data_IF_473590622990
#
_entry.id   IF_473590622990
#
_cell.length_a   1.000
_cell.length_b   1.000
_cell.length_c   1.000
_cell.angle_alpha   90.00
_cell.angle_beta   90.00
_cell.angle_gamma   90.00
#
_symmetry.space_group_name_H-M   'P 1'
#
loop_
_entity.id
_entity.type
_entity.pdbx_description
1 polymer ?
#
# COMPACT_ATOMS: atom_id res chain seq x y z
N UNK A 1 -5.57 14.31 -1.17
CA UNK A 1 -5.04 14.53 -2.72
C UNK A 1 -6.24 15.25 -3.72
N UNK A 2 -6.24 16.23 -3.41
CA UNK A 2 -6.42 17.45 -4.86
C UNK A 2 -6.82 17.32 -6.56
N UNK A 3 -6.81 16.02 -6.39
CA UNK A 3 -6.80 15.18 -8.37
C UNK A 3 -6.72 14.37 -8.03
N UNK A 4 -6.98 13.33 -9.17
CA UNK A 4 -6.21 11.80 -9.62
C UNK A 4 -5.36 11.61 -9.46
N UNK A 5 -4.40 12.61 -9.92
CA UNK A 5 -2.87 12.69 -9.93
C UNK A 5 -1.90 12.50 -9.15
N UNK A 6 -2.86 12.93 -8.02
CA UNK A 6 -1.99 13.09 -6.57
C UNK A 6 -2.53 11.59 -6.11
N UNK A 7 -1.24 10.87 -5.46
CA UNK A 7 -1.03 9.77 -4.50
C UNK A 7 -0.15 10.19 -3.63
N UNK A 8 -0.49 9.27 -2.62
CA UNK A 8 0.29 9.56 -1.19
C UNK A 8 -0.40 8.10 -0.78
N UNK A 9 0.77 7.41 -0.09
CA UNK A 9 0.27 6.38 1.23
C UNK A 9 1.27 5.18 1.13
N UNK A 10 1.80 4.36 1.41
CA UNK A 10 2.39 3.17 1.58
C UNK A 10 2.51 2.16 1.39
N UNK A 11 3.74 1.54 0.85
CA UNK A 11 4.95 0.69 0.32
C UNK A 11 5.39 -0.32 0.53
N UNK A 12 5.06 -1.67 -0.18
CA UNK A 12 6.06 -2.91 0.26
C UNK A 12 6.93 -2.62 -1.14
N UNK A 13 7.87 -2.07 -1.27
CA UNK A 13 8.74 -1.53 -2.36
C UNK A 13 9.93 -3.07 -2.08
N UNK A 14 10.15 -3.69 -3.57
CA UNK A 14 11.35 -3.65 -3.97
C UNK A 14 12.33 -3.90 -5.04
N UNK A 15 11.80 -3.38 -5.80
CA UNK A 15 12.19 -2.51 -7.01
C UNK A 15 11.36 -1.68 -7.88
N UNK A 16 11.79 -0.71 -8.78
CA UNK A 16 10.98 -0.29 -9.71
C UNK A 16 10.08 -1.00 -10.57
N UNK A 17 10.26 -2.24 -10.68
CA UNK A 17 9.17 -3.08 -11.45
C UNK A 17 8.60 -3.95 -10.64
N UNK A 18 8.60 -3.99 -9.11
CA UNK A 18 8.42 -4.95 -8.46
C UNK A 18 7.48 -4.43 -6.50
N UNK A 19 6.55 -3.75 -6.68
CA UNK A 19 6.41 -2.78 -5.63
C UNK A 19 4.93 -3.30 -5.65
N UNK A 20 3.73 -2.97 -3.99
CA UNK A 20 3.05 -3.30 -3.84
C UNK A 20 2.40 -1.55 -3.07
N UNK A 21 1.55 -0.91 -3.36
CA UNK A 21 1.24 0.58 -3.00
C UNK A 21 -0.05 0.14 -2.57
N UNK A 22 -0.83 0.66 -1.34
CA UNK A 22 -1.98 1.22 -0.77
C UNK A 22 -1.56 2.70 -1.31
N UNK A 23 -2.63 2.80 -2.00
CA UNK A 23 -2.23 4.26 -2.43
C UNK A 23 -3.75 4.89 -1.95
N UNK A 24 -3.95 6.02 -1.32
CA UNK A 24 -4.77 7.10 -1.03
C UNK A 24 -5.04 7.76 -2.56
N UNK A 25 -6.12 8.07 -2.89
CA UNK A 25 -5.77 9.02 -4.66
C UNK A 25 -7.38 9.74 -4.12
N UNK A 26 -7.76 10.53 -5.33
CA UNK A 26 -9.39 10.82 -5.23
C UNK A 26 -9.51 9.69 -7.22
N UNK A 27 -10.87 9.02 -6.79
CA UNK A 27 -11.38 8.67 -7.92
C UNK A 27 -13.01 9.51 -7.97
N UNK A 28 -13.31 10.32 -9.60
CA UNK A 28 -14.33 10.65 -9.56
C UNK A 28 -14.72 11.50 -8.57
N UNK A 29 -13.85 12.22 -7.86
CA UNK A 29 -14.22 13.49 -7.40
C UNK A 29 -13.89 12.30 -5.40
N UNK A 30 -14.11 11.43 -5.40
CA UNK A 30 -14.39 10.51 -4.12
C UNK A 30 -12.57 10.36 -3.30
N UNK A 31 -12.48 10.48 -2.21
CA UNK A 31 -11.25 10.07 -2.11
C UNK A 31 -11.14 8.87 -1.58
N UNK A 32 -10.47 7.72 -2.44
CA UNK A 32 -9.97 6.29 -2.02
C UNK A 32 -9.42 5.76 -1.78
N UNK A 33 -9.30 4.63 -1.02
CA UNK A 33 -7.69 3.71 -0.99
C UNK A 33 -7.97 2.62 -2.29
N UNK A 34 -6.93 2.26 -3.06
CA UNK A 34 -6.41 1.39 -3.87
C UNK A 34 -5.80 0.66 -3.63
N UNK A 35 -5.61 -1.00 -3.76
CA UNK A 35 -4.33 -1.45 -3.97
C UNK A 35 -3.11 -1.65 -5.29
N UNK A 36 -2.42 -1.04 -5.58
CA UNK A 36 -1.74 -1.18 -6.89
C UNK A 36 -0.52 -2.13 -6.98
N UNK A 37 -0.34 -2.94 -7.28
CA UNK A 37 0.65 -4.14 -7.92
C UNK A 37 1.34 -3.98 -9.09
N UNK A 38 2.89 -3.84 -8.80
CA UNK A 38 3.37 -3.68 -10.31
C UNK A 38 4.37 -4.69 -9.97
N UNK A 39 3.97 -5.58 -11.01
CA UNK A 39 4.72 -7.02 -10.80
C UNK A 39 5.50 -7.36 -12.16
N UNK A 40 6.80 -7.09 -12.78
CA UNK A 40 7.47 -7.13 -13.90
C UNK A 40 6.85 -6.10 -14.97
N UNK A 41 6.15 -6.72 -16.12
CA UNK A 41 5.05 -6.03 -16.90
C UNK A 41 3.36 -5.87 -16.17
N UNK A 42 3.32 -6.60 -15.45
CA UNK A 42 1.89 -6.44 -15.14
C UNK A 42 2.29 -5.27 -14.34
N UNK A 43 0.46 -4.66 -14.14
CA UNK A 43 -0.28 -3.61 -13.59
C UNK A 43 -1.19 -3.86 -13.26
N UNK A 44 -1.69 -3.83 -11.81
CA UNK A 44 -2.68 -4.48 -11.65
C UNK A 44 -3.27 -3.21 -10.43
N UNK A 45 -4.70 -2.94 -10.40
CA UNK A 45 -5.29 -2.07 -8.97
C UNK A 45 -6.37 -2.82 -8.54
N UNK A 46 -6.64 -2.70 -7.46
CA UNK A 46 -7.73 -3.60 -6.76
C UNK A 46 -9.42 -2.95 -6.93
N UNK A 47 -10.40 -2.96 -6.52
CA UNK A 47 -11.73 -2.41 -6.34
C UNK A 47 -11.27 -1.17 -5.22
N UNK A 48 -11.99 -0.13 -5.67
CA UNK A 48 -11.65 1.36 -4.37
C UNK A 48 -12.70 1.00 -3.20
N UNK A 49 -11.34 0.81 -1.95
CA UNK A 49 -12.76 1.72 -0.76
C UNK A 49 -13.05 2.72 -0.92
N UNK A 50 -13.85 3.29 -0.33
CA UNK A 50 -14.69 4.52 -0.33
C UNK A 50 -13.72 5.10 1.08
N UNK A 51 -12.84 6.05 1.17
CA UNK A 51 -12.62 6.86 2.27
C UNK A 51 -13.37 8.22 2.89
N UNK A 52 -13.31 8.73 3.95
CA UNK A 52 -14.11 10.17 3.98
C UNK A 52 -13.46 10.88 3.16
N UNK A 53 -13.88 12.10 2.88
CA UNK A 53 -13.99 13.74 2.27
C UNK A 53 -12.81 13.99 2.82
N UNK A 54 -12.82 14.22 4.25
CA UNK A 54 -11.37 14.89 4.59
C UNK A 54 -11.10 14.12 5.79
N UNK A 55 -10.26 14.46 6.51
CA UNK A 55 -9.60 13.92 7.93
C UNK A 55 -8.55 12.86 7.53
N UNK A 56 -8.19 12.47 8.55
CA UNK A 56 -7.07 11.76 8.74
C UNK A 56 -7.49 10.43 8.60
N UNK A 57 -6.45 9.57 8.11
CA UNK A 57 -6.51 8.09 7.07
C UNK A 57 -5.55 7.41 7.90
N UNK A 58 -6.10 5.98 8.19
CA UNK A 58 -5.29 5.26 9.01
C UNK A 58 -4.61 4.39 7.75
N UNK A 59 -3.71 4.16 7.61
CA UNK A 59 -3.34 3.01 6.10
C UNK A 59 -2.49 1.59 7.44
N UNK A 60 -2.75 0.78 7.36
CA UNK A 60 -1.83 -0.63 7.82
C UNK A 60 -2.04 -1.92 6.14
N UNK A 61 -0.37 -2.55 6.99
CA UNK A 61 -0.09 -3.22 6.04
C UNK A 61 0.09 -5.00 7.01
N UNK A 62 -0.09 -5.86 7.28
CA UNK A 62 -0.14 -7.08 7.35
C UNK A 62 0.30 -7.85 6.91
N UNK A 63 1.43 -8.41 7.49
CA UNK A 63 2.51 -9.29 6.56
C UNK A 63 2.63 -10.75 7.52
N UNK A 64 2.27 -11.85 6.71
CA UNK A 64 2.54 -13.48 7.48
C UNK A 64 3.82 -13.82 6.32
N UNK A 65 4.18 -15.19 6.37
CA UNK A 65 5.35 -15.61 5.26
C UNK A 65 4.77 -15.67 4.29
N UNK A 66 3.56 -15.99 3.26
CA UNK A 66 2.84 -15.90 2.42
C UNK A 66 2.13 -14.78 1.85
N UNK A 67 2.47 -13.95 2.49
CA UNK A 67 1.09 -12.73 2.20
C UNK A 67 1.38 -11.11 2.68
N UNK A 68 0.89 -10.24 2.17
CA UNK A 68 0.65 -8.93 2.73
C UNK A 68 -0.90 -8.74 2.36
N UNK A 69 -1.30 -8.06 3.32
CA UNK A 69 -2.38 -8.07 3.72
C UNK A 69 -2.46 -6.24 3.94
N UNK A 70 -3.25 -5.58 2.69
CA UNK A 70 -3.55 -3.92 2.71
C UNK A 70 -4.90 -3.63 3.36
N UNK A 71 -4.68 -2.47 4.60
CA UNK A 71 -6.30 -2.12 4.67
C UNK A 71 -5.94 -0.68 4.90
N UNK A 72 -7.02 -0.27 5.25
CA UNK A 72 -7.40 1.31 5.06
C UNK A 72 -8.91 1.83 5.76
N UNK A 73 -8.38 2.92 6.74
CA UNK A 73 -9.49 3.11 6.89
C UNK A 73 -9.78 4.41 8.02
N UNK A 74 -10.16 5.03 9.57
CA UNK A 74 -10.13 6.16 9.40
C UNK A 74 -9.66 6.20 11.31
N UNK A 75 -9.56 4.53 11.60
CA UNK A 75 -9.03 4.30 13.32
C UNK A 75 -9.02 2.89 12.89
N UNK A 76 -8.66 2.32 14.30
CA UNK A 76 -8.16 0.41 14.12
C UNK A 76 -9.50 -0.25 13.92
N UNK A 77 -10.99 0.34 14.28
CA UNK A 77 -12.39 -0.50 14.10
C UNK A 77 -12.78 -0.61 12.92
N UNK A 78 -12.31 0.50 12.14
CA UNK A 78 -13.07 0.24 10.85
C UNK A 78 -12.23 0.29 9.74
N UNK A 79 -10.80 -0.82 9.85
CA UNK A 79 -9.73 -0.91 8.63
C UNK A 79 -10.65 -1.94 8.13
N UNK A 80 -10.53 -1.67 6.29
CA UNK A 80 -11.05 -2.30 5.64
C UNK A 80 -10.22 -2.56 4.87
N UNK A 81 -10.14 -4.03 4.56
CA UNK A 81 -9.54 -4.94 3.64
C UNK A 81 -9.46 -4.06 2.20
N UNK A 82 -8.44 -2.99 1.52
CA UNK A 82 -8.36 -3.13 0.56
C UNK A 82 -7.98 -4.51 -0.63
N UNK A 83 -7.06 -4.95 -0.31
CA UNK A 83 -6.44 -6.27 -1.31
C UNK A 83 -5.16 -6.80 -0.28
N UNK A 84 -5.18 -7.93 -1.15
CA UNK A 84 -3.83 -8.70 -0.59
C UNK A 84 -2.76 -9.25 -2.03
N UNK A 85 -1.26 -9.34 -1.28
CA UNK A 85 -0.34 -9.23 -2.08
C UNK A 85 0.73 -10.64 -2.05
N UNK A 86 0.98 -11.40 -2.93
CA UNK A 86 2.04 -12.83 -2.14
C UNK A 86 3.38 -11.88 -2.07
N UNK A 87 3.78 -12.62 -1.04
CA UNK A 87 5.25 -12.37 -1.24
C UNK A 87 5.74 -13.01 -2.11
N UNK A 88 5.89 -14.25 -2.66
CA UNK A 88 6.78 -14.98 -3.88
C UNK A 88 7.13 -13.77 -4.54
N UNK A 89 5.66 -12.76 -5.26
CA UNK A 89 5.90 -12.30 -6.67
C UNK A 89 7.04 -10.73 -6.57
N UNK A 90 7.36 -10.47 -4.78
CA UNK A 90 8.39 -9.18 -4.73
C UNK A 90 9.62 -10.08 -4.03
N UNK A 91 10.01 -11.22 -4.36
CA UNK A 91 10.86 -12.16 -3.84
C UNK A 91 11.92 -11.74 -4.58
N UNK A 92 13.53 -11.78 -4.08
CA UNK A 92 14.57 -12.11 -5.30
C UNK A 92 14.60 -12.55 -6.05
N UNK A 93 14.19 -14.12 -5.82
CA UNK A 93 14.37 -15.14 -7.02
C UNK A 93 12.71 -14.70 -8.33
N UNK A 94 12.33 -13.76 -7.94
CA UNK A 94 10.93 -13.40 -9.05
C UNK A 94 11.77 -12.27 -10.00
N UNK A 95 13.03 -11.92 -10.03
CA UNK A 95 13.72 -10.77 -10.06
C UNK A 95 14.67 -11.31 -10.56
N UNK A 96 15.50 -10.48 -12.19
CA UNK A 96 16.82 -10.46 -12.81
C UNK A 96 18.03 -9.66 -11.97
N UNK A 97 18.68 -10.44 -11.11
CA UNK A 97 19.81 -10.39 -10.40
C UNK A 97 20.14 -8.80 -9.59
N UNK A 98 18.75 -9.09 -8.51
CA UNK A 98 18.58 -8.19 -7.42
C UNK A 98 19.16 -8.94 -5.99
N UNK A 99 19.89 -8.05 -5.12
CA UNK A 99 20.99 -8.54 -4.24
C UNK A 99 19.94 -7.53 -3.08
N UNK A 100 18.69 -7.24 -3.15
CA UNK A 100 18.46 -6.23 -1.83
C UNK A 100 17.13 -7.43 -1.39
N UNK A 101 16.51 -6.59 -0.62
CA UNK A 101 15.10 -7.04 0.09
C UNK A 101 14.08 -6.43 0.11
N UNK A 102 12.59 -6.26 0.39
CA UNK A 102 11.50 -5.87 0.34
C UNK A 102 11.84 -4.46 1.37
N UNK A 103 11.63 -3.20 1.35
CA UNK A 103 11.67 -2.09 2.11
C UNK A 103 10.00 -1.69 2.03
N UNK A 104 9.84 -1.33 3.55
CA UNK A 104 8.33 -0.89 3.79
C UNK A 104 8.42 0.95 3.74
N UNK A 105 7.73 1.70 3.06
CA UNK A 105 8.22 3.40 2.97
C UNK A 105 6.46 3.48 2.99
N UNK A 106 6.95 5.33 3.48
CA UNK A 106 5.67 6.40 2.99
C UNK A 106 6.21 7.13 1.31
N UNK A 107 5.15 7.15 0.45
CA UNK A 107 5.33 8.22 -0.76
C UNK A 107 4.45 8.75 -0.99
N UNK A 108 4.70 10.47 -1.45
CA UNK A 108 3.90 11.00 -2.39
C UNK A 108 4.22 11.09 -3.68
N UNK A 109 3.40 10.94 -4.74
CA UNK A 109 3.64 11.05 -6.46
C UNK A 109 2.31 12.20 -6.81
N UNK A 110 2.69 13.30 -7.04
CA UNK A 110 2.27 14.40 -8.08
C UNK A 110 1.25 15.01 -7.06
N UNK A 111 2.13 15.55 -5.69
CA UNK A 111 1.37 15.88 -4.88
C UNK A 111 2.12 16.00 -3.45
N UNK A 112 1.83 16.80 -2.38
CA UNK A 112 2.39 16.56 -0.99
C UNK A 112 1.29 15.72 -0.27
N UNK A 113 1.88 15.05 0.46
CA UNK A 113 1.27 14.71 1.89
C UNK A 113 1.64 14.30 3.10
N UNK A 114 1.08 14.83 4.42
CA UNK A 114 1.35 14.79 5.90
C UNK A 114 1.37 13.30 6.48
N UNK A 115 2.55 12.79 6.91
CA UNK A 115 2.24 11.46 7.65
C UNK A 115 2.39 11.74 9.14
N UNK A 116 1.69 11.68 10.26
CA UNK A 116 1.81 12.20 11.68
C UNK A 116 2.47 10.97 12.16
N UNK A 117 3.01 9.79 12.15
CA UNK A 117 3.93 8.80 12.68
C UNK A 117 3.51 7.30 11.45
N UNK A 118 4.41 7.00 11.50
CA UNK A 118 4.43 5.20 11.11
C UNK A 118 4.95 4.65 12.39
N UNK A 119 4.42 3.30 12.39
CA UNK A 119 4.26 2.25 13.35
C UNK A 119 4.93 0.85 12.97
N UNK A 120 5.90 0.29 13.02
CA UNK A 120 6.26 -0.79 12.48
C UNK A 120 7.11 -1.68 13.77
N UNK A 121 5.71 -2.79 14.02
CA UNK A 121 5.49 -3.99 15.14
C UNK A 121 5.96 -5.40 14.50
N UNK A 122 7.00 -6.21 15.16
CA UNK A 122 7.34 -7.16 14.71
C UNK A 122 7.12 -8.34 15.61
N UNK A 123 5.83 -8.22 16.74
CA UNK A 123 4.95 -9.13 17.61
C UNK A 123 4.20 -9.95 17.00
N UNK A 124 4.49 -11.03 15.99
CA UNK A 124 3.16 -12.12 15.95
C UNK A 124 2.80 -12.45 16.98
N UNK A 125 1.57 -12.07 16.64
CA UNK A 125 0.32 -12.99 17.59
C UNK A 125 0.37 -14.49 16.81
N UNK A 126 1.36 -15.41 17.23
CA UNK A 126 0.79 -16.85 16.87
C UNK A 126 -0.95 -17.11 16.78
N UNK A 127 -1.83 -17.25 15.34
CA UNK A 127 -2.60 -17.55 14.99
C UNK A 127 -2.82 -18.98 15.52
#
# INVERSE_FOLDING_TARGET
PAGEKEKAGITVFHTNEHHYDLVVTQNEGKRVAVLRKRVGDMLTESNPVLLPSQGKVLLRIDSTKLAYSFFAGTCEEDLQLVGQGRTQLISTECMVFTFTGCFLGIFSEGGTAWFDYFIYDTDVKEQ
#
